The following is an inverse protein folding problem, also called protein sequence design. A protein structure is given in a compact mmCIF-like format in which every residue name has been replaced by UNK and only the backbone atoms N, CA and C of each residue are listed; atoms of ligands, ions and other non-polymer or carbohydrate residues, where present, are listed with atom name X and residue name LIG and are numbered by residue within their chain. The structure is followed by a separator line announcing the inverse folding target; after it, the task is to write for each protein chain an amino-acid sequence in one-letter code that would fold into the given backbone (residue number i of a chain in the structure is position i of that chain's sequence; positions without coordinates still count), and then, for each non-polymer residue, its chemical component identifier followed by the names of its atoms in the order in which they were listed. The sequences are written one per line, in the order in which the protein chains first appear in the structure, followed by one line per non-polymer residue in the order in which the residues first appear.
data_IF_400340269896
#
_entry.id   IF_400340269896
#
_cell.length_a   1.000
_cell.length_b   1.000
_cell.length_c   1.000
_cell.angle_alpha   90.00
_cell.angle_beta   90.00
_cell.angle_gamma   90.00
#
_symmetry.space_group_name_H-M   'P 1'
#
loop_
_entity.id
_entity.type
_entity.pdbx_description
1 polymer ?
#
# COMPACT_ATOMS: atom_id res chain seq x y z
N UNK A 1 -23.27 -45.98 4.50
CA UNK A 1 -21.96 -45.81 4.39
C UNK A 1 -21.40 -45.43 3.82
N UNK A 2 -21.85 -45.36 2.02
CA UNK A 2 -20.79 -44.50 1.28
C UNK A 2 -21.13 -43.19 1.41
N UNK A 3 -22.68 -42.64 1.31
CA UNK A 3 -22.44 -41.11 1.51
C UNK A 3 -22.00 -40.70 2.82
N UNK A 4 -21.65 -41.17 3.76
CA UNK A 4 -21.25 -40.40 5.05
C UNK A 4 -19.64 -40.45 5.09
N UNK A 5 -19.06 -41.30 4.54
CA UNK A 5 -17.64 -41.22 4.04
C UNK A 5 -17.26 -39.79 3.06
N UNK A 6 -17.68 -39.36 2.32
CA UNK A 6 -18.13 -38.10 1.39
C UNK A 6 -18.52 -37.08 2.03
N UNK A 7 -19.29 -36.91 2.78
CA UNK A 7 -19.65 -35.92 3.76
C UNK A 7 -18.56 -35.82 5.01
N UNK A 8 -17.57 -37.01 5.82
CA UNK A 8 -16.79 -36.33 6.64
C UNK A 8 -15.32 -35.78 5.46
N UNK A 9 -15.26 -36.54 4.46
CA UNK A 9 -14.18 -35.85 3.15
C UNK A 9 -14.47 -34.32 3.57
N UNK A 10 -15.85 -33.77 3.43
CA UNK A 10 -16.19 -32.52 3.10
C UNK A 10 -16.25 -31.48 4.44
N UNK A 11 -16.27 -31.96 5.42
CA UNK A 11 -16.40 -31.68 6.79
C UNK A 11 -15.15 -31.47 6.92
N UNK A 12 -14.12 -32.54 6.29
CA UNK A 12 -12.51 -32.67 6.78
C UNK A 12 -11.91 -31.18 5.77
N UNK A 13 -12.65 -31.35 4.34
CA UNK A 13 -12.06 -30.03 3.60
C UNK A 13 -12.57 -28.20 4.44
N UNK A 14 -13.66 -27.92 4.98
CA UNK A 14 -13.99 -27.18 5.15
C UNK A 14 -13.03 -26.48 6.11
N UNK A 15 -12.94 -27.45 7.02
CA UNK A 15 -12.25 -27.07 8.51
C UNK A 15 -10.44 -27.15 8.38
N UNK A 16 -9.97 -27.09 6.64
CA UNK A 16 -8.55 -27.12 6.65
C UNK A 16 -8.69 -25.54 5.79
N UNK A 17 -9.92 -25.12 5.14
CA UNK A 17 -9.87 -24.09 4.52
C UNK A 17 -9.92 -22.80 5.66
N UNK A 18 -10.53 -23.78 7.23
CA UNK A 18 -10.22 -22.26 8.12
C UNK A 18 -8.91 -22.27 8.92
N UNK A 19 -8.62 -23.46 8.91
CA UNK A 19 -6.92 -23.83 9.29
C UNK A 19 -6.13 -22.75 8.67
N UNK A 20 -6.53 -23.12 7.31
CA UNK A 20 -5.23 -22.35 6.46
C UNK A 20 -5.34 -20.78 6.46
N UNK A 21 -6.60 -20.38 6.13
CA UNK A 21 -7.07 -18.85 6.61
C UNK A 21 -6.80 -18.33 7.99
N UNK A 22 -6.73 -18.91 9.24
CA UNK A 22 -5.93 -18.49 10.17
C UNK A 22 -4.60 -18.08 10.02
N UNK A 23 -4.47 -18.90 9.10
CA UNK A 23 -2.42 -18.86 9.12
C UNK A 23 -2.08 -17.84 8.24
N UNK A 24 -2.65 -17.63 7.44
CA UNK A 24 -2.90 -16.46 6.56
C UNK A 24 -3.02 -15.14 7.34
N UNK A 25 -3.88 -14.83 7.62
CA UNK A 25 -4.47 -14.10 9.01
C UNK A 25 -3.26 -13.36 9.72
N UNK A 26 -2.81 -14.74 10.47
CA UNK A 26 -1.12 -14.65 11.41
C UNK A 26 0.15 -13.94 10.41
N UNK A 27 -0.33 -14.22 9.25
CA UNK A 27 0.77 -14.10 8.10
C UNK A 27 1.12 -12.94 7.77
N UNK A 28 -0.63 -12.12 7.32
CA UNK A 28 -0.80 -10.95 7.27
C UNK A 28 -0.29 -9.52 8.42
N UNK A 29 -0.73 -9.87 9.80
CA UNK A 29 0.15 -9.44 11.37
C UNK A 29 1.26 -9.08 11.00
N UNK A 30 2.16 -10.00 10.35
CA UNK A 30 3.51 -10.32 10.44
C UNK A 30 4.18 -9.56 9.46
N UNK A 31 3.33 -9.26 8.34
CA UNK A 31 3.67 -8.68 7.22
C UNK A 31 3.44 -6.84 7.73
N UNK A 32 2.37 -6.77 8.02
CA UNK A 32 1.47 -5.37 8.61
C UNK A 32 3.34 -4.99 9.45
N UNK A 33 3.42 -5.43 10.51
CA UNK A 33 4.32 -5.25 11.62
C UNK A 33 5.14 -4.96 11.05
N UNK A 34 6.12 -5.88 9.82
CA UNK A 34 7.31 -4.94 9.24
C UNK A 34 7.26 -3.70 8.15
N UNK A 35 6.03 -3.60 7.81
CA UNK A 35 6.19 -2.22 6.68
C UNK A 35 5.73 -1.26 7.80
N UNK A 36 5.12 -1.61 8.76
CA UNK A 36 5.18 -0.36 9.70
C UNK A 36 6.50 0.67 9.82
N UNK A 37 7.28 -0.62 10.35
CA UNK A 37 8.58 -0.26 10.49
C UNK A 37 9.67 0.27 9.56
N UNK A 38 9.39 -0.24 8.46
CA UNK A 38 10.11 -0.28 6.80
C UNK A 38 9.27 -0.64 5.66
N UNK A 39 8.43 0.80 5.16
CA UNK A 39 7.92 -0.11 3.77
C UNK A 39 8.87 -0.65 2.97
N UNK A 40 9.32 -1.37 2.50
CA UNK A 40 10.01 -2.21 1.00
C UNK A 40 9.05 -2.50 0.65
N UNK A 41 9.69 -2.92 -0.85
CA UNK A 41 8.83 -3.65 -2.14
C UNK A 41 8.60 -5.27 -1.53
N UNK A 42 9.48 -5.90 -0.80
CA UNK A 42 9.10 -6.82 -0.52
C UNK A 42 7.83 -7.36 0.30
N UNK A 43 7.63 -6.59 1.73
CA UNK A 43 6.39 -7.05 2.16
C UNK A 43 5.83 -6.70 1.22
N UNK A 44 5.14 -5.22 0.37
CA UNK A 44 4.17 -5.21 -0.23
C UNK A 44 4.03 -6.35 -1.47
N UNK A 45 4.83 -6.82 -2.12
CA UNK A 45 4.88 -8.02 -2.54
C UNK A 45 4.19 -9.39 -1.89
N UNK A 46 4.50 -9.57 -0.87
CA UNK A 46 4.20 -10.09 0.33
C UNK A 46 2.81 -10.26 0.27
N UNK A 47 2.32 -8.80 0.79
CA UNK A 47 0.95 -8.97 0.78
C UNK A 47 -0.04 -8.91 -0.26
N UNK A 48 0.37 -8.66 -1.42
CA UNK A 48 -0.21 -9.21 -2.52
C UNK A 48 0.30 -10.26 -3.31
N UNK A 49 0.45 -11.32 -2.59
CA UNK A 49 0.62 -12.74 -2.92
C UNK A 49 -0.36 -13.34 -1.93
N UNK A 50 -0.79 -12.71 -0.49
CA UNK A 50 -1.56 -13.35 0.22
C UNK A 50 -2.81 -12.62 0.07
N UNK A 51 -3.42 -11.85 -0.69
CA UNK A 51 -4.76 -11.31 -1.09
C UNK A 51 -4.95 -12.28 -2.35
N UNK A 52 -4.11 -12.87 -3.46
CA UNK A 52 -4.24 -13.27 -4.52
C UNK A 52 -4.33 -14.62 -3.39
N UNK A 53 -4.07 -15.37 -2.73
CA UNK A 53 -4.57 -16.61 -1.99
C UNK A 53 -5.89 -16.27 -1.47
N UNK A 54 -6.08 -14.99 -0.94
CA UNK A 54 -7.36 -15.36 -0.28
C UNK A 54 -8.72 -15.06 -1.19
N UNK A 55 -8.15 -14.24 -2.45
CA UNK A 55 -9.11 -14.74 -3.94
C UNK A 55 -9.18 -16.03 -4.06
N UNK A 56 -8.40 -17.01 -4.49
CA UNK A 56 -8.11 -18.03 -4.86
C UNK A 56 -9.09 -19.23 -3.94
N UNK A 57 -8.98 -18.42 -2.40
CA UNK A 57 -9.88 -19.25 -1.58
C UNK A 57 -11.16 -18.81 -1.38
N UNK A 58 -11.56 -17.66 -1.61
CA UNK A 58 -12.99 -17.39 -1.71
C UNK A 58 -13.67 -18.28 -2.95
N UNK A 59 -13.14 -18.11 -4.13
CA UNK A 59 -13.56 -18.55 -5.66
C UNK A 59 -13.82 -20.29 -5.22
N UNK A 60 -12.90 -20.85 -4.54
CA UNK A 60 -13.14 -22.06 -4.20
C UNK A 60 -14.07 -22.53 -2.88
N UNK A 61 -14.21 -21.83 -2.13
CA UNK A 61 -15.06 -21.74 -0.71
C UNK A 61 -16.47 -21.64 -2.08
N UNK A 62 -16.70 -20.57 -2.90
CA UNK A 62 -17.64 -20.58 -3.17
C UNK A 62 -18.68 -21.64 -3.88
N UNK A 63 -17.43 -22.00 -4.93
CA UNK A 63 -17.92 -23.16 -6.10
C UNK A 63 -18.49 -24.68 -4.92
N UNK A 64 -17.54 -24.38 -3.79
CA UNK A 64 -17.86 -25.55 -2.98
C UNK A 64 -19.41 -25.51 -2.16
N UNK A 65 -19.95 -24.31 -1.58
CA UNK A 65 -20.88 -23.79 -1.59
C UNK A 65 -22.22 -24.46 -2.01
N UNK A 66 -21.84 -24.05 -3.82
CA UNK A 66 -22.97 -24.14 -4.80
C UNK A 66 -23.01 -25.96 -4.75
N UNK A 67 -22.17 -26.57 -4.69
CA UNK A 67 -21.97 -28.27 -4.81
C UNK A 67 -22.92 -28.58 -3.52
N UNK A 68 -21.89 -28.26 -2.00
CA UNK A 68 -23.45 -28.51 -0.76
C UNK A 68 -24.51 -28.31 -0.96
N UNK A 69 -25.37 -26.87 -1.55
CA UNK A 69 -26.87 -26.72 -1.74
C UNK A 69 -26.79 -27.64 -2.62
N UNK A 70 -26.60 -28.21 -3.22
CA UNK A 70 -26.63 -28.84 -4.33
C UNK A 70 -27.82 -30.41 -3.68
N UNK A 71 -26.60 -30.99 -2.85
CA UNK A 71 -26.37 -32.27 -1.87
C UNK A 71 -27.84 -31.83 -1.05
N UNK A 72 -28.18 -31.28 -1.15
CA UNK A 72 -29.20 -30.61 0.49
C UNK A 72 -30.26 -31.23 -0.85
N UNK A 73 -30.47 -30.52 -2.04
CA UNK A 73 -31.70 -31.12 -2.72
C UNK A 73 -32.08 -31.77 -3.10
N UNK A 74 -30.95 -32.85 -3.82
CA UNK A 74 -31.24 -34.01 -4.36
C UNK A 74 -31.79 -35.33 -3.75
N UNK A 75 -33.12 -35.46 -4.10
CA UNK A 75 -33.48 -36.73 -3.50
C UNK A 75 -33.45 -38.23 -3.61
N UNK A 76 -32.29 -38.18 -4.48
CA UNK A 76 -31.69 -39.47 -4.38
C UNK A 76 -30.21 -40.08 -3.94
N UNK A 77 -30.13 -38.91 -2.60
CA UNK A 77 -29.00 -38.84 -1.75
C UNK A 77 -29.89 -39.77 -0.59
N UNK A 78 -29.72 -40.78 -0.18
CA UNK A 78 -30.52 -41.31 0.83
C UNK A 78 -30.19 -40.32 2.25
N UNK A 79 -30.89 -39.71 2.90
CA UNK A 79 -30.76 -39.26 3.84
C UNK A 79 -31.39 -39.42 5.23
N UNK A 80 -30.20 -39.96 6.06
CA UNK A 80 -30.79 -40.17 7.54
C UNK A 80 -30.31 -39.64 8.29
N UNK A 81 -31.00 -38.91 9.52
CA UNK A 81 -30.80 -38.18 10.62
C UNK A 81 -29.84 -37.59 11.15
N UNK A 82 -28.74 -38.50 11.09
CA UNK A 82 -27.25 -38.23 11.27
C UNK A 82 -26.05 -37.79 10.36
N UNK A 83 -26.59 -37.90 8.93
CA UNK A 83 -25.64 -37.71 7.73
C UNK A 83 -26.36 -36.00 7.37
N UNK A 84 -27.36 -36.12 7.66
CA UNK A 84 -28.24 -34.42 7.18
C UNK A 84 -27.95 -33.37 8.32
N UNK A 85 -27.40 -33.74 10.03
CA UNK A 85 -26.97 -32.83 10.42
C UNK A 85 -25.40 -32.48 10.23
N UNK A 86 -24.86 -33.86 9.84
CA UNK A 86 -23.31 -33.39 9.41
C UNK A 86 -23.35 -32.95 8.04
N UNK A 87 -24.60 -32.92 7.33
CA UNK A 87 -24.20 -31.84 6.17
C UNK A 87 -24.11 -30.45 6.34
N UNK A 88 -25.33 -30.01 7.36
CA UNK A 88 -25.90 -28.67 7.78
C UNK A 88 -24.59 -28.07 8.82
N UNK A 89 -23.45 -28.71 9.22
CA UNK A 89 -22.66 -28.34 9.94
C UNK A 89 -21.29 -27.96 8.89
N UNK A 90 -20.96 -28.73 7.94
CA UNK A 90 -20.23 -28.40 6.41
C UNK A 90 -20.64 -27.53 6.13
N UNK A 91 -21.85 -26.98 5.94
CA UNK A 91 -22.40 -25.49 5.18
C UNK A 91 -22.25 -24.53 5.92
N UNK A 92 -22.10 -24.27 7.36
CA UNK A 92 -22.14 -23.60 8.36
C UNK A 92 -20.85 -23.37 8.43
N UNK A 93 -19.55 -24.35 8.11
CA UNK A 93 -18.42 -24.41 8.19
C UNK A 93 -17.70 -23.14 6.80
N UNK A 94 -18.52 -23.85 5.99
CA UNK A 94 -18.26 -23.39 4.35
C UNK A 94 -19.10 -21.82 4.54
N UNK A 95 -19.26 -21.42 5.28
CA UNK A 95 -19.73 -20.07 4.60
C UNK A 95 -19.37 -19.06 6.06
N UNK A 96 -19.14 -20.02 6.92
CA UNK A 96 -18.43 -19.23 8.19
C UNK A 96 -16.74 -19.04 7.18
N UNK A 97 -16.01 -19.68 6.20
CA UNK A 97 -14.78 -19.76 5.90
C UNK A 97 -14.74 -18.62 4.51
N UNK A 98 -16.09 -18.57 3.68
CA UNK A 98 -16.43 -17.81 2.87
C UNK A 98 -16.37 -16.02 3.59
N UNK A 99 -16.70 -16.06 4.86
CA UNK A 99 -17.04 -14.57 5.27
C UNK A 99 -15.61 -14.24 5.26
N UNK A 100 -15.14 -15.13 6.68
CA UNK A 100 -13.54 -15.32 6.91
C UNK A 100 -12.58 -14.65 5.76
N UNK A 101 -13.00 -15.16 4.86
CA UNK A 101 -11.82 -15.15 3.28
C UNK A 101 -12.17 -14.01 3.16
N UNK A 102 -13.80 -12.97 2.82
CA UNK A 102 -13.97 -11.56 2.30
C UNK A 102 -13.51 -10.75 3.54
N UNK A 103 -13.46 -10.98 4.79
CA UNK A 103 -13.01 -10.51 5.83
C UNK A 103 -11.49 -9.62 5.87
N UNK A 104 -11.21 -10.81 5.28
CA UNK A 104 -8.98 -10.80 5.42
C UNK A 104 -8.73 -10.26 4.11
N UNK A 105 -9.33 -10.57 2.89
CA UNK A 105 -9.12 -9.65 1.90
C UNK A 105 -9.47 -8.07 1.83
N UNK A 106 -10.67 -7.73 2.13
CA UNK A 106 -11.15 -6.31 2.71
C UNK A 106 -9.82 -5.82 3.41
N UNK A 107 -9.72 -6.64 4.54
CA UNK A 107 -8.56 -5.51 5.36
C UNK A 107 -6.73 -5.76 4.60
N UNK A 108 -6.36 -6.98 3.90
CA UNK A 108 -5.54 -6.44 2.88
C UNK A 108 -5.59 -5.48 1.77
N UNK A 109 -6.94 -4.82 1.54
CA UNK A 109 -6.61 -4.35 0.13
C UNK A 109 -6.84 -2.90 1.56
N UNK A 110 -7.94 -2.45 1.71
CA UNK A 110 -7.21 -1.48 2.67
C UNK A 110 -6.05 -1.09 3.01
N UNK A 111 -4.91 -1.99 3.74
CA UNK A 111 -3.70 -2.10 3.99
C UNK A 111 -2.94 -1.81 2.53
N UNK A 112 -2.97 -2.20 1.98
CA UNK A 112 -2.11 -2.25 0.62
C UNK A 112 -2.65 -0.83 0.14
N UNK A 113 -3.84 0.22 0.54
CA UNK A 113 -4.38 1.55 -0.23
C UNK A 113 -3.75 2.35 0.80
N UNK A 114 -3.94 1.81 2.12
CA UNK A 114 -3.06 2.74 2.85
C UNK A 114 -1.31 2.85 3.06
N UNK A 115 -1.08 1.96 2.73
CA UNK A 115 0.16 2.07 2.56
C UNK A 115 0.78 2.69 1.17
N UNK A 116 0.32 2.78 0.02
CA UNK A 116 -0.01 3.01 -1.40
C UNK A 116 -0.02 4.88 -1.04
N UNK A 117 -0.84 4.94 -0.11
CA UNK A 117 -0.72 6.73 0.77
C UNK A 117 0.05 6.83 1.20
N UNK A 118 0.86 6.14 2.18
CA UNK A 118 2.42 6.91 2.91
C UNK A 118 3.24 6.75 1.81
N UNK A 119 3.23 5.94 0.95
CA UNK A 119 4.35 6.03 -0.47
C UNK A 119 4.26 7.25 -0.59
N UNK A 120 3.08 7.62 -1.51
CA UNK A 120 2.51 8.64 -1.68
C UNK A 120 3.40 9.49 -1.26
N UNK A 121 2.41 10.02 -0.36
CA UNK A 121 3.14 10.83 1.18
C UNK A 121 4.57 11.30 1.21
N UNK A 122 5.47 10.26 1.58
CA UNK A 122 6.82 9.94 1.82
C UNK A 122 7.12 10.87 0.21
N UNK A 123 6.97 10.28 -1.03
CA UNK A 123 7.12 10.99 -2.02
C UNK A 123 7.17 12.17 -2.22
N UNK A 124 6.10 12.97 -2.14
CA UNK A 124 5.44 13.97 -2.05
C UNK A 124 6.66 15.10 -1.34
N UNK A 125 6.85 14.63 0.23
CA UNK A 125 7.66 15.45 1.28
C UNK A 125 9.32 15.44 0.98
N UNK A 126 9.72 14.18 -0.30
CA UNK A 126 11.11 14.20 -0.85
C UNK A 126 11.20 15.39 -1.75
N UNK A 127 10.39 15.15 -2.43
CA UNK A 127 9.88 16.26 -4.12
C UNK A 127 10.13 17.63 -3.57
N UNK A 128 9.34 18.15 -2.61
CA UNK A 128 9.22 19.47 -1.58
C UNK A 128 10.85 19.65 -1.05
N UNK A 129 11.22 18.55 -0.57
CA UNK A 129 12.50 19.07 -0.23
C UNK A 129 13.69 19.35 -1.42
N UNK A 130 13.69 18.55 -2.46
CA UNK A 130 14.23 18.74 -3.81
C UNK A 130 14.00 20.27 -4.61
N UNK A 131 12.93 20.26 -4.62
CA UNK A 131 12.13 21.49 -4.76
C UNK A 131 12.53 22.68 -4.13
N UNK A 132 12.66 22.91 -2.86
CA UNK A 132 13.43 24.01 -2.27
C UNK A 132 14.60 24.22 -2.86
N UNK A 133 15.35 22.87 -2.33
CA UNK A 133 16.91 23.11 -2.82
C UNK A 133 17.17 23.65 -4.20
N UNK A 134 16.10 23.19 -5.09
CA UNK A 134 16.65 23.64 -6.43
C UNK A 134 16.29 25.02 -6.59
N UNK A 135 15.08 25.64 -5.63
CA UNK A 135 14.36 27.35 -6.34
C UNK A 135 15.96 28.39 -5.42
N UNK A 136 16.22 27.69 -4.20
CA UNK A 136 17.23 28.29 -3.01
C UNK A 136 18.28 28.26 -4.41
N UNK A 137 19.29 27.36 -4.92
CA UNK A 137 20.26 27.20 -5.36
C UNK A 137 19.99 28.25 -7.37
N UNK A 138 18.92 27.85 -7.59
CA UNK A 138 18.58 29.20 -8.93
C UNK A 138 18.95 30.33 -8.59
N UNK A 139 18.72 31.19 -7.63
CA UNK A 139 18.76 32.41 -7.27
C UNK A 139 20.30 32.80 -7.69
N UNK A 140 21.14 32.30 -6.78
CA UNK A 140 22.58 32.62 -6.86
C UNK A 140 22.83 32.62 -8.61
N UNK A 141 22.57 31.51 -8.98
CA UNK A 141 22.92 31.01 -10.12
C UNK A 141 22.63 31.88 -11.31
N UNK A 142 21.36 32.10 -11.65
CA UNK A 142 20.54 33.16 -12.17
C UNK A 142 21.29 34.66 -12.09
N UNK A 143 21.82 35.04 -10.59
CA UNK A 143 22.59 36.05 -10.33
C UNK A 143 23.84 36.33 -10.99
N UNK A 144 24.73 34.80 -10.75
CA UNK A 144 26.06 34.75 -11.99
C UNK A 144 25.72 34.79 -12.69
N UNK A 145 25.08 33.94 -13.30
CA UNK A 145 25.19 33.87 -15.02
C UNK A 145 24.70 35.32 -15.22
N UNK A 146 24.07 36.17 -14.82
CA UNK A 146 23.88 37.35 -15.46
C UNK A 146 25.38 37.98 -15.07
N UNK A 147 26.12 38.26 -14.46
CA UNK A 147 27.36 39.30 -13.81
C UNK A 147 28.42 38.34 -14.63
N UNK A 148 28.14 37.13 -15.14
CA UNK A 148 29.24 36.21 -15.48
C UNK A 148 29.01 36.78 -17.08
N UNK A 149 27.78 37.29 -17.85
CA UNK A 149 27.92 37.53 -19.41
C UNK A 149 28.48 38.74 -19.91
N UNK A 150 29.37 38.73 -21.31
CA UNK A 150 30.23 39.63 -21.32
C UNK A 150 29.77 40.73 -21.92
N UNK A 151 28.91 41.71 -20.90
CA UNK A 151 28.32 42.64 -21.24
C UNK A 151 29.01 44.22 -20.41
N UNK A 152 28.55 45.25 -21.52
CA UNK A 152 29.48 45.96 -20.90
C UNK A 152 29.53 46.56 -19.92
N UNK A 153 30.26 47.14 -18.98
CA UNK A 153 30.41 47.24 -17.87
C UNK A 153 29.51 48.59 -17.55
N UNK A 154 29.81 49.77 -17.99
CA UNK A 154 28.51 50.77 -18.56
C UNK A 154 27.15 50.86 -17.82
N UNK A 155 26.38 49.60 -17.89
CA UNK A 155 25.30 49.29 -17.53
C UNK A 155 24.94 48.64 -16.59
N UNK A 156 26.15 48.11 -16.04
CA UNK A 156 26.01 46.64 -15.18
C UNK A 156 26.17 47.63 -13.34
N UNK A 157 25.07 47.30 -12.61
CA UNK A 157 25.62 47.88 -11.34
C UNK A 157 26.64 47.21 -10.72
N UNK A 158 27.13 47.68 -9.88
CA UNK A 158 27.87 47.66 -9.26
C UNK A 158 29.34 47.47 -9.78
N UNK A 159 29.66 47.64 -11.16
CA UNK A 159 30.70 47.01 -12.03
C UNK A 159 32.10 47.81 -11.96
N UNK A 160 31.80 48.99 -11.65
CA UNK A 160 32.67 50.08 -11.48
C UNK A 160 33.58 50.09 -10.02
N UNK A 161 32.65 49.20 -9.01
CA UNK A 161 33.12 49.38 -7.39
C UNK A 161 33.74 48.68 -7.28
N UNK A 162 35.25 49.00 -6.90
CA UNK A 162 36.12 47.43 -6.03
C UNK A 162 35.37 46.59 -5.22
N UNK A 163 34.12 46.81 -4.39
CA UNK A 163 33.75 46.26 -3.50
C UNK A 163 32.34 45.34 -4.66
N UNK A 164 32.23 45.64 -5.65
CA UNK A 164 31.10 45.45 -6.19
C UNK A 164 30.50 44.07 -6.26
N UNK A 165 31.42 43.00 -7.05
CA UNK A 165 31.34 41.76 -6.81
C UNK A 165 31.02 41.03 -5.38
N UNK A 166 32.09 41.45 -4.64
CA UNK A 166 31.11 41.01 -2.50
C UNK A 166 29.98 41.35 -2.60
N UNK A 167 29.85 42.65 -2.89
CA UNK A 167 28.02 43.33 -2.39
C UNK A 167 27.01 42.15 -3.41
N UNK A 168 27.53 41.65 -4.40
CA UNK A 168 26.84 40.96 -5.24
C UNK A 168 26.61 39.61 -4.89
N UNK A 169 27.83 38.84 -4.53
CA UNK A 169 27.97 37.48 -3.35
C UNK A 169 26.55 37.98 -2.34
N UNK A 170 27.26 38.72 -1.36
CA UNK A 170 26.05 38.88 -0.29
C UNK A 170 24.78 39.09 -0.33
N UNK A 171 24.51 39.89 -1.43
CA UNK A 171 22.64 40.18 -1.89
C UNK A 171 22.31 39.09 -2.62
N UNK A 172 22.88 38.08 -3.20
CA UNK A 172 22.50 36.80 -3.84
C UNK A 172 22.36 35.76 -2.82
N UNK A 173 23.50 36.43 -1.95
CA UNK A 173 22.84 34.67 -0.52
C UNK A 173 21.94 35.31 0.05
N UNK A 174 22.23 36.29 1.19
CA UNK A 174 20.55 37.02 1.56
C UNK A 174 19.39 36.80 0.72
N UNK A 175 19.70 37.09 -0.54
CA UNK A 175 17.75 36.76 -1.32
C UNK A 175 17.84 35.25 -1.31
N UNK A 176 18.79 34.14 -1.49
CA UNK A 176 18.48 32.70 -1.15
C UNK A 176 18.00 32.52 0.20
N UNK A 177 18.73 32.81 1.13
CA UNK A 177 18.22 32.88 3.04
C UNK A 177 16.41 33.18 2.50
N UNK A 178 16.07 34.55 2.12
CA UNK A 178 15.42 34.94 2.11
C UNK A 178 14.05 33.88 1.85
N UNK A 179 14.56 33.70 0.46
CA UNK A 179 13.64 32.51 0.06
C UNK A 179 13.84 31.48 0.42
N UNK A 180 14.32 30.58 1.18
CA UNK A 180 14.68 29.75 2.22
C UNK A 180 13.84 29.28 2.96
N UNK A 181 13.80 30.63 3.61
CA UNK A 181 13.06 30.96 5.14
C UNK A 181 11.55 31.17 4.54
N UNK A 182 11.19 31.78 3.98
CA UNK A 182 9.92 31.47 3.50
C UNK A 182 9.38 30.80 2.99
N UNK A 183 9.95 29.63 1.75
CA UNK A 183 9.55 28.68 1.33
C UNK A 183 9.52 27.63 2.77
N UNK A 184 10.11 27.68 3.99
CA UNK A 184 10.31 26.69 5.12
C UNK A 184 8.86 26.83 5.91
N UNK A 185 8.98 28.41 5.72
CA UNK A 185 7.65 28.91 6.93
C UNK A 185 6.20 28.84 6.01
N UNK A 186 5.95 29.20 5.16
CA UNK A 186 5.02 28.80 4.31
C UNK A 186 5.10 27.11 3.95
N UNK A 187 4.32 26.91 4.68
CA UNK A 187 3.62 25.21 4.40
C UNK A 187 3.08 25.18 2.45
N UNK A 188 3.84 25.76 1.57
CA UNK A 188 2.95 25.56 0.27
C UNK A 188 4.21 24.30 0.43
N UNK A 189 3.11 23.84 -0.44
CA UNK A 189 3.49 22.45 -0.23
C UNK A 189 3.80 21.44 1.09
#
# INVERSE_FOLDING_TARGET
MKTRFILQILYRNSSMYLRYLRIIDKKSEQVEEKLHFSPRNQELIELLELEKSLVYFTTSLRSNEAVLEKLIKLESIKKYPEDTELLEDVIIENTQAIEMANIYSGILQSMMDAFASVISNNLNDVMKILSVITIVMSIPTIIFSAYGMNLAPSGMPFSSTIWGFLIVILVSIAASIIAALFLSKKKYF
#
